data_IF_383315777950
#
_entry.id   IF_383315777950
#
_cell.length_a   1.000
_cell.length_b   1.000
_cell.length_c   1.000
_cell.angle_alpha   90.00
_cell.angle_beta   90.00
_cell.angle_gamma   90.00
#
_symmetry.space_group_name_H-M   'P 1'
#
loop_
_entity.id
_entity.type
_entity.pdbx_description
1 polymer ?
#
# COMPACT_ATOMS: atom_id res chain seq x y z
N UNK A 1 -7.37 -3.39 7.57
CA UNK A 1 -5.81 -2.96 7.51
C UNK A 1 -4.63 -3.37 8.65
N UNK A 2 -5.19 -3.92 9.32
CA UNK A 2 -4.47 -4.45 11.01
C UNK A 2 -3.17 -5.69 10.37
N UNK A 3 -4.31 -6.40 9.31
CA UNK A 3 -3.42 -7.71 9.44
C UNK A 3 -2.30 -7.57 8.17
N UNK A 4 -2.26 -6.32 7.95
CA UNK A 4 -1.35 -5.95 6.51
C UNK A 4 0.04 -5.48 7.19
N UNK A 5 0.88 -6.43 6.59
CA UNK A 5 2.57 -6.20 7.24
C UNK A 5 2.80 -4.46 6.77
N UNK A 6 3.62 -3.74 8.43
CA UNK A 6 3.73 -2.86 8.46
C UNK A 6 4.44 -1.59 7.02
N UNK A 7 5.02 -2.34 6.70
CA UNK A 7 6.01 -1.94 5.03
C UNK A 7 5.14 -1.96 3.62
N UNK A 8 4.00 -2.61 3.83
CA UNK A 8 2.59 -2.54 2.82
C UNK A 8 1.95 -1.17 2.94
N UNK A 9 1.32 -1.86 4.46
CA UNK A 9 0.30 -0.29 5.00
C UNK A 9 0.67 1.36 4.76
N UNK A 10 1.88 1.11 5.30
CA UNK A 10 2.19 2.83 5.04
C UNK A 10 2.31 3.43 3.58
N UNK A 11 3.08 2.29 2.38
CA UNK A 11 2.52 2.62 1.43
C UNK A 11 0.97 2.89 0.56
N UNK A 12 0.12 2.62 1.42
CA UNK A 12 -0.67 2.18 0.93
C UNK A 12 -1.46 3.27 1.52
N UNK A 13 -1.64 3.64 2.94
CA UNK A 13 -1.88 5.07 3.67
C UNK A 13 -1.44 6.15 2.82
N UNK A 14 -0.12 6.31 2.67
CA UNK A 14 0.36 7.74 2.14
C UNK A 14 -0.57 7.44 0.41
N UNK A 15 -0.25 6.98 -0.25
CA UNK A 15 -1.38 6.80 -1.70
C UNK A 15 -2.71 7.10 -1.45
N UNK A 16 -3.25 6.28 -0.72
CA UNK A 16 -4.87 6.75 -1.20
C UNK A 16 -5.34 6.99 -0.05
N UNK A 17 -5.06 7.74 1.39
CA UNK A 17 -5.24 8.44 2.89
C UNK A 17 -5.04 10.08 2.59
N UNK A 18 -3.41 9.94 2.07
CA UNK A 18 -2.74 11.31 2.07
C UNK A 18 -2.41 11.89 0.44
N UNK A 19 -2.81 10.74 -0.54
CA UNK A 19 -2.74 11.24 -2.07
C UNK A 19 -1.52 11.52 -2.66
N UNK A 20 -0.58 11.16 -1.59
CA UNK A 20 0.67 10.82 -2.17
C UNK A 20 1.28 10.62 -3.69
N UNK A 21 1.87 10.75 -4.50
CA UNK A 21 2.56 10.15 -5.73
C UNK A 21 3.50 9.22 -5.01
N UNK A 22 3.88 8.59 -6.00
CA UNK A 22 4.82 7.08 -6.06
C UNK A 22 6.15 7.80 -5.56
N UNK A 23 6.65 9.03 -6.07
CA UNK A 23 7.96 10.15 -6.10
C UNK A 23 8.09 10.39 -4.41
N UNK A 24 6.74 11.38 -4.34
CA UNK A 24 6.81 12.03 -2.97
C UNK A 24 6.65 10.48 -1.68
N UNK A 25 6.23 9.14 -1.66
CA UNK A 25 6.57 8.46 -1.34
C UNK A 25 7.70 8.08 -1.18
N UNK A 26 8.47 7.41 -1.94
CA UNK A 26 9.92 7.49 -2.25
C UNK A 26 10.70 8.07 -1.11
N UNK A 27 10.89 9.08 -1.50
CA UNK A 27 11.29 10.46 -0.94
C UNK A 27 10.75 10.64 0.82
N UNK A 28 9.24 10.75 1.32
CA UNK A 28 9.10 10.20 2.47
C UNK A 28 9.44 8.88 3.41
N UNK A 29 9.55 7.74 2.37
CA UNK A 29 10.19 6.46 2.97
C UNK A 29 11.65 6.03 2.78
N UNK A 30 12.62 7.31 2.47
CA UNK A 30 13.58 7.23 1.99
C UNK A 30 14.46 5.65 1.31
N UNK A 31 13.35 5.30 0.22
CA UNK A 31 13.33 3.83 -0.60
C UNK A 31 13.15 4.12 -2.01
N UNK A 32 13.98 3.33 -2.64
CA UNK A 32 13.81 3.28 -4.07
C UNK A 32 12.28 3.82 -4.49
N UNK A 33 12.15 4.28 -5.74
CA UNK A 33 10.81 4.11 -6.55
C UNK A 33 9.96 2.43 -6.89
N UNK A 34 11.15 2.01 -7.29
CA UNK A 34 10.50 0.88 -7.70
C UNK A 34 10.09 -0.43 -6.80
N UNK A 35 10.82 0.49 -5.33
CA UNK A 35 9.98 -0.61 -3.71
C UNK A 35 8.94 -0.04 -3.64
N UNK A 36 8.85 1.11 -4.30
CA UNK A 36 7.07 2.01 -3.71
C UNK A 36 6.33 0.73 -4.54
N UNK A 37 6.35 1.03 -5.54
CA UNK A 37 5.83 0.04 -6.55
C UNK A 37 5.38 -1.29 -6.59
N UNK A 38 6.80 -1.95 -6.16
CA UNK A 38 6.40 -3.20 -5.77
C UNK A 38 5.77 -3.68 -4.37
N UNK A 39 6.26 -2.62 -3.48
CA UNK A 39 5.25 -2.32 -2.31
C UNK A 39 3.46 -2.42 -2.43
N UNK A 40 3.46 -1.52 -3.57
CA UNK A 40 1.83 -1.58 -3.51
C UNK A 40 1.16 -2.45 -4.16
N UNK A 41 1.46 -3.24 -5.04
CA UNK A 41 1.39 -4.14 -6.06
C UNK A 41 1.27 -5.60 -4.97
N UNK A 42 2.22 -5.63 -4.23
CA UNK A 42 1.92 -6.83 -3.02
C UNK A 42 0.91 -6.31 -2.23
N UNK A 43 0.65 -4.94 -1.36
CA UNK A 43 -0.32 -4.35 -0.45
C UNK A 43 -1.61 -4.72 -1.45
N UNK A 44 -1.80 -4.91 -2.66
CA UNK A 44 -3.14 -4.67 -3.39
C UNK A 44 -3.56 -6.27 -3.34
N UNK A 45 -2.48 -7.14 -3.75
CA UNK A 45 -2.56 -8.47 -3.79
C UNK A 45 -2.98 -8.69 -1.91
N UNK A 46 -2.46 -8.54 -1.64
CA UNK A 46 -3.08 -9.11 -0.31
C UNK A 46 -4.03 -8.45 0.44
N UNK A 47 -4.83 -7.44 0.03
CA UNK A 47 -6.33 -6.69 0.20
C UNK A 47 -6.80 -7.34 -0.40
N UNK A 48 -6.82 -7.46 -1.81
CA UNK A 48 -7.99 -8.57 -3.01
C UNK A 48 -8.77 -9.58 -1.93
N UNK A 49 -8.15 -10.80 -1.01
CA UNK A 49 -9.09 -11.40 -0.60
C UNK A 49 -9.69 -11.24 0.45
N UNK A 50 -9.42 -10.05 1.21
CA UNK A 50 -10.18 -9.33 2.14
C UNK A 50 -10.77 -7.93 1.48
N UNK A 51 -10.99 -7.52 0.71
CA UNK A 51 -11.74 -7.05 0.38
C UNK A 51 -13.27 -7.82 -0.47
N UNK A 52 -12.55 -8.90 -1.40
CA UNK A 52 -13.86 -9.60 -1.69
C UNK A 52 -14.44 -10.11 -0.73
N UNK A 53 -13.89 -10.70 0.44
CA UNK A 53 -14.88 -10.86 1.20
C UNK A 53 -15.67 -10.13 2.14
N UNK A 54 -15.54 -8.93 2.45
CA UNK A 54 -16.16 -7.70 2.65
C UNK A 54 -17.43 -6.81 1.57
N UNK A 55 -17.15 -7.58 0.60
CA UNK A 55 -18.25 -7.26 -0.77
C UNK A 55 -19.30 -8.36 -0.74
N UNK A 56 -19.48 -9.46 0.20
CA UNK A 56 -20.00 -10.87 0.17
C UNK A 56 -20.35 -10.69 0.91
N UNK A 57 -20.46 -10.05 2.55
CA UNK A 57 -21.21 -10.12 3.76
C UNK A 57 -22.09 -8.95 3.65
#
# INVERSE_FOLDING_TARGET
MLSLPRKYREVVLLRYYEEFTLEEIADTLGIALGTVSARLTRAKRKLRPMLEEWYYD
#
